data_IF_906579309095
#
_entry.id   IF_906579309095
#
_cell.length_a   1.000
_cell.length_b   1.000
_cell.length_c   1.000
_cell.angle_alpha   90.00
_cell.angle_beta   90.00
_cell.angle_gamma   90.00
#
_symmetry.space_group_name_H-M   'P 1'
#
loop_
_entity.id
_entity.type
_entity.pdbx_description
1 polymer ?
#
# COMPACT_ATOMS: atom_id res chain seq x y z
N UNK A 1 8.65 22.56 19.72
CA UNK A 1 9.95 21.50 20.35
C UNK A 1 10.89 21.33 19.39
N UNK A 2 12.14 21.83 19.22
CA UNK A 2 12.76 21.20 18.24
C UNK A 2 12.43 19.87 18.39
N UNK A 3 12.76 18.89 17.25
CA UNK A 3 12.76 17.85 17.03
C UNK A 3 13.72 16.56 17.76
N UNK A 4 14.84 17.90 18.57
CA UNK A 4 15.49 17.04 19.18
C UNK A 4 15.26 16.76 20.77
N UNK A 5 14.86 18.09 21.21
CA UNK A 5 13.95 17.80 22.46
C UNK A 5 12.88 17.06 22.71
N UNK A 6 11.84 17.09 21.61
CA UNK A 6 11.24 15.89 22.10
C UNK A 6 11.58 14.69 21.77
N UNK A 7 12.45 14.09 20.94
CA UNK A 7 13.35 13.44 20.97
C UNK A 7 14.32 12.79 22.34
N UNK A 8 14.69 13.93 23.02
CA UNK A 8 15.42 14.00 24.33
C UNK A 8 14.62 13.42 25.49
N UNK A 9 13.63 14.69 25.42
CA UNK A 9 12.55 13.92 26.22
C UNK A 9 11.35 12.99 26.72
N UNK A 10 11.30 11.94 25.24
CA UNK A 10 10.90 10.89 25.34
C UNK A 10 11.52 9.80 26.05
N UNK A 11 12.83 10.02 26.96
CA UNK A 11 13.42 8.59 27.53
C UNK A 11 13.36 7.19 26.36
N UNK A 12 13.57 7.43 25.11
CA UNK A 12 13.66 5.89 24.52
C UNK A 12 15.15 6.17 23.88
N UNK A 13 15.69 5.44 24.39
CA UNK A 13 17.32 5.33 24.48
C UNK A 13 17.35 4.84 23.13
N UNK A 14 16.37 3.85 22.02
CA UNK A 14 16.43 3.40 21.06
C UNK A 14 16.46 4.25 19.65
N UNK A 15 15.36 4.99 19.99
CA UNK A 15 14.81 6.29 19.21
C UNK A 15 16.49 7.41 19.44
N UNK A 16 16.37 7.36 20.74
CA UNK A 16 18.07 8.58 20.63
C UNK A 16 19.12 8.05 19.54
N UNK A 17 19.38 7.25 20.11
CA UNK A 17 20.94 6.08 19.13
C UNK A 17 20.76 6.43 17.85
N UNK A 18 19.55 6.07 17.48
CA UNK A 18 18.90 5.91 15.70
C UNK A 18 18.91 7.26 15.27
N UNK A 19 18.42 8.30 16.16
CA UNK A 19 18.52 9.70 15.68
C UNK A 19 20.23 10.21 15.60
N UNK A 20 20.66 10.44 16.62
CA UNK A 20 21.85 10.72 16.67
C UNK A 20 22.78 10.09 15.64
N UNK A 21 22.57 8.87 15.13
CA UNK A 21 23.26 8.36 14.22
C UNK A 21 23.13 8.52 12.60
N UNK A 22 21.68 9.12 12.61
CA UNK A 22 20.87 9.69 11.32
C UNK A 22 21.30 10.85 11.14
N UNK A 23 21.72 12.01 12.38
CA UNK A 23 21.98 13.43 12.33
C UNK A 23 23.83 13.61 11.75
N UNK A 24 24.41 12.70 12.54
CA UNK A 24 26.27 12.67 12.34
C UNK A 24 26.12 12.39 10.74
N UNK A 25 25.31 11.06 10.20
CA UNK A 25 25.25 10.61 8.73
C UNK A 25 25.20 12.01 7.86
N UNK A 26 23.97 13.12 8.51
CA UNK A 26 23.88 14.11 7.55
C UNK A 26 24.65 15.08 7.56
N UNK A 27 25.46 15.24 8.80
CA UNK A 27 26.60 16.70 9.00
C UNK A 27 27.84 15.50 8.32
N UNK A 28 28.06 14.62 8.43
CA UNK A 28 29.32 14.26 7.52
C UNK A 28 29.13 14.23 6.20
N UNK A 29 27.87 13.93 5.65
CA UNK A 29 27.52 14.77 4.08
C UNK A 29 27.70 15.99 3.38
N UNK A 30 27.10 16.92 4.84
CA UNK A 30 27.35 18.07 4.41
C UNK A 30 28.95 18.73 4.47
N UNK A 31 29.28 17.90 5.43
CA UNK A 31 31.11 18.18 5.56
C UNK A 31 31.82 18.09 3.76
N UNK A 32 31.15 16.71 3.79
CA UNK A 32 32.11 16.13 2.70
C UNK A 32 31.54 16.86 0.84
N UNK A 33 30.46 17.70 1.11
CA UNK A 33 29.75 18.54 -0.06
C UNK A 33 29.42 19.41 -0.16
N UNK A 34 29.40 19.95 1.29
CA UNK A 34 28.90 21.66 1.17
C UNK A 34 27.42 21.45 1.20
N UNK A 35 26.80 21.94 1.59
CA UNK A 35 25.36 22.57 1.90
C UNK A 35 24.86 23.03 0.40
N UNK A 36 25.61 23.76 -0.27
CA UNK A 36 25.21 23.57 -2.05
C UNK A 36 25.30 22.46 -3.01
N UNK A 37 26.35 21.56 -2.03
CA UNK A 37 26.45 20.56 -2.80
C UNK A 37 25.55 19.54 -2.84
N UNK A 38 24.45 19.60 -1.53
CA UNK A 38 23.44 18.94 -0.99
C UNK A 38 22.28 18.81 -1.59
N UNK A 39 21.54 17.45 -2.27
CA UNK A 39 20.11 17.63 -2.27
C UNK A 39 19.25 16.88 -1.57
N UNK A 40 17.90 17.19 -1.03
CA UNK A 40 17.10 16.22 -0.42
C UNK A 40 15.89 15.80 -1.11
N UNK A 41 15.58 14.83 -1.44
CA UNK A 41 14.13 14.62 -2.37
C UNK A 41 13.10 14.47 -1.64
N UNK A 42 12.17 15.20 -1.34
CA UNK A 42 11.03 15.06 -0.45
C UNK A 42 9.72 14.95 -1.42
N UNK A 43 8.61 14.22 -0.75
CA UNK A 43 7.75 13.61 -1.59
C UNK A 43 6.47 13.17 -0.75
N UNK A 44 6.68 13.96 0.35
CA UNK A 44 5.38 13.94 1.46
C UNK A 44 5.47 12.86 2.43
N UNK A 45 6.02 11.69 1.65
CA UNK A 45 6.04 10.07 2.43
C UNK A 45 6.38 10.43 3.74
N UNK A 46 5.71 9.60 4.63
CA UNK A 46 6.36 9.60 6.19
C UNK A 46 8.24 9.48 6.56
N UNK A 47 8.70 8.90 5.87
CA UNK A 47 10.18 8.46 5.39
C UNK A 47 10.83 9.84 4.95
N UNK A 48 10.10 10.08 3.94
CA UNK A 48 10.96 11.81 4.13
C UNK A 48 10.60 13.02 4.46
N UNK A 49 9.63 12.73 5.52
CA UNK A 49 9.17 13.60 6.67
C UNK A 49 10.09 13.51 7.56
N UNK A 50 10.22 12.87 8.27
CA UNK A 50 11.34 11.86 9.18
C UNK A 50 12.62 12.83 8.45
N UNK A 51 13.16 12.48 7.48
CA UNK A 51 14.07 12.14 7.06
C UNK A 51 14.09 14.42 6.85
N UNK A 52 13.36 15.04 6.24
CA UNK A 52 12.88 16.26 6.18
C UNK A 52 13.95 17.18 7.97
N UNK A 53 13.24 16.70 9.18
CA UNK A 53 13.22 17.06 9.87
C UNK A 53 14.70 16.62 10.82
N UNK A 54 15.47 15.32 10.71
CA UNK A 54 16.17 15.23 10.98
C UNK A 54 17.94 15.84 10.41
N UNK A 55 17.30 16.63 8.95
CA UNK A 55 18.14 17.56 7.99
C UNK A 55 18.05 19.02 8.52
N UNK A 56 17.21 19.19 9.33
CA UNK A 56 17.21 20.23 10.49
C UNK A 56 17.31 20.37 11.51
N UNK A 57 17.30 19.37 12.21
CA UNK A 57 18.25 19.02 13.45
C UNK A 57 19.79 19.36 13.29
N UNK A 58 20.23 18.64 11.88
CA UNK A 58 21.59 18.40 11.74
C UNK A 58 22.28 20.19 11.77
N UNK A 59 21.44 20.48 11.09
CA UNK A 59 21.76 22.48 10.89
C UNK A 59 21.94 22.78 12.16
N UNK A 60 20.82 22.69 12.26
CA UNK A 60 20.88 23.78 13.89
C UNK A 60 22.04 23.11 14.97
N UNK A 61 22.21 21.92 14.43
CA UNK A 61 23.27 21.33 15.61
C UNK A 61 24.54 22.26 15.45
N UNK A 62 24.69 22.11 13.73
CA UNK A 62 25.88 23.13 12.95
C UNK A 62 26.15 24.45 13.61
N UNK A 63 25.06 25.26 14.01
CA UNK A 63 24.78 26.53 14.44
C UNK A 63 24.53 27.39 12.88
N UNK A 64 24.10 26.28 11.84
CA UNK A 64 23.79 26.84 10.35
C UNK A 64 22.61 27.90 10.33
N UNK A 65 22.27 27.27 11.95
CA UNK A 65 20.00 27.74 11.74
C UNK A 65 20.34 28.16 13.05
N UNK A 66 19.63 29.29 13.63
CA UNK A 66 19.13 29.69 14.52
C UNK A 66 17.71 29.32 14.56
N UNK A 67 17.07 28.54 15.18
CA UNK A 67 15.77 28.39 15.24
C UNK A 67 14.89 28.61 16.25
N UNK A 68 14.74 29.33 15.78
CA UNK A 68 14.16 30.25 16.71
C UNK A 68 12.24 29.69 16.40
N UNK A 69 11.38 28.97 16.50
CA UNK A 69 10.10 28.36 16.13
C UNK A 69 9.81 28.02 14.71
N UNK A 70 8.62 27.87 14.22
CA UNK A 70 8.15 27.73 12.92
C UNK A 70 8.89 28.81 12.23
N UNK A 71 9.49 30.23 12.37
CA UNK A 71 10.13 30.83 11.87
C UNK A 71 10.95 30.88 10.97
N UNK A 72 11.97 30.12 11.25
CA UNK A 72 13.04 30.06 11.14
C UNK A 72 13.17 28.78 10.17
N UNK A 73 12.66 29.46 8.76
CA UNK A 73 12.36 28.29 7.43
C UNK A 73 13.89 28.26 6.58
N UNK A 74 13.36 26.87 6.19
CA UNK A 74 14.24 26.58 5.17
C UNK A 74 15.26 25.89 5.58
N UNK A 75 16.15 25.39 4.16
CA UNK A 75 16.97 24.12 4.67
C UNK A 75 18.28 24.71 3.72
N UNK A 76 19.13 25.82 4.41
CA UNK A 76 20.04 26.75 3.85
C UNK A 76 20.78 26.14 3.20
N UNK A 77 20.92 26.13 2.15
CA UNK A 77 22.26 25.62 0.86
C UNK A 77 21.71 24.35 0.48
N UNK A 78 20.57 23.61 1.02
CA UNK A 78 20.56 22.38 0.84
C UNK A 78 19.17 21.98 -0.39
N UNK A 79 19.37 22.20 -1.59
CA UNK A 79 18.67 22.04 -2.66
C UNK A 79 17.31 20.74 -2.27
N UNK A 80 16.20 21.52 -2.28
CA UNK A 80 15.26 20.34 -2.10
C UNK A 80 14.44 20.06 -3.65
N UNK A 81 14.40 18.98 -3.85
CA UNK A 81 13.17 18.98 -4.82
C UNK A 81 12.04 17.85 -4.93
N UNK A 82 11.09 17.46 -6.07
CA UNK A 82 9.91 16.75 -5.86
C UNK A 82 9.55 16.31 -7.17
N UNK A 83 9.33 15.32 -7.72
CA UNK A 83 8.82 14.57 -9.29
C UNK A 83 7.45 14.55 -8.91
N UNK A 84 6.83 15.47 -9.35
CA UNK A 84 5.53 15.87 -10.00
C UNK A 84 5.42 14.90 -10.90
N UNK A 85 3.97 13.99 -10.52
CA UNK A 85 3.26 13.02 -10.96
C UNK A 85 1.33 12.90 -10.99
N UNK A 86 0.83 13.22 -11.55
CA UNK A 86 -0.29 13.45 -11.92
C UNK A 86 -1.14 11.98 -11.35
N UNK A 87 -0.60 11.01 -11.20
CA UNK A 87 -1.14 10.20 -10.59
C UNK A 87 -1.22 9.57 -9.33
N UNK A 88 -0.60 10.97 -8.58
CA UNK A 88 -0.47 10.81 -7.22
C UNK A 88 -1.82 11.07 -6.55
N UNK A 89 -1.62 10.98 -5.28
CA UNK A 89 -2.94 11.23 -4.21
C UNK A 89 -3.12 12.67 -4.21
N UNK A 90 -3.99 13.23 -4.44
CA UNK A 90 -4.56 14.96 -4.27
C UNK A 90 -3.41 14.97 -2.25
N UNK A 91 -4.04 14.23 -1.67
CA UNK A 91 -3.75 14.38 -0.30
C UNK A 91 -1.69 14.63 0.22
N UNK A 92 -1.48 13.65 -0.51
CA UNK A 92 0.21 13.71 -0.14
C UNK A 92 0.66 14.92 -1.41
N UNK A 93 0.29 15.16 -2.17
CA UNK A 93 0.99 16.17 -3.11
C UNK A 93 0.32 17.38 -2.57
N UNK A 94 -0.40 17.73 -1.58
CA UNK A 94 -1.35 18.94 -0.95
C UNK A 94 -0.46 18.81 0.27
N UNK A 95 0.11 17.77 0.85
CA UNK A 95 1.04 17.86 1.81
C UNK A 95 2.35 18.31 1.46
N UNK A 96 2.59 17.67 0.68
CA UNK A 96 4.24 18.45 -0.11
C UNK A 96 4.12 19.42 -0.29
N UNK A 97 3.23 20.06 -1.24
CA UNK A 97 3.14 22.07 -0.69
C UNK A 97 3.47 22.69 0.28
N UNK A 98 2.13 22.02 1.28
CA UNK A 98 2.08 22.44 2.24
C UNK A 98 3.53 22.88 3.30
N UNK A 99 4.45 21.50 3.67
CA UNK A 99 5.43 21.25 3.89
C UNK A 99 6.45 22.14 3.33
N UNK A 100 6.40 22.41 1.73
CA UNK A 100 7.13 23.04 1.28
C UNK A 100 6.99 25.29 2.00
N UNK A 101 5.56 25.18 1.76
CA UNK A 101 5.29 26.77 2.07
C UNK A 101 6.09 26.92 3.82
N UNK A 102 5.19 25.92 4.60
CA UNK A 102 5.54 25.96 6.18
C UNK A 102 6.84 26.30 6.43
N UNK A 103 8.06 25.25 5.93
CA UNK A 103 8.97 25.40 6.34
C UNK A 103 9.94 25.61 4.99
N UNK A 104 9.64 26.44 4.35
CA UNK A 104 10.37 27.79 3.28
C UNK A 104 11.67 26.38 3.15
N UNK A 105 11.23 25.80 2.13
CA UNK A 105 12.15 24.54 1.40
C UNK A 105 12.90 24.78 0.13
N UNK A 106 12.64 26.12 -0.61
CA UNK A 106 12.68 26.46 -1.75
C UNK A 106 12.90 25.53 -3.15
N UNK A 107 11.91 24.54 -2.73
CA UNK A 107 11.49 23.24 -3.38
C UNK A 107 11.74 23.59 -5.05
N UNK A 108 12.09 22.70 -5.55
CA UNK A 108 12.48 22.62 -6.98
C UNK A 108 11.46 21.41 -7.64
N UNK A 109 10.16 21.63 -8.11
CA UNK A 109 9.06 20.56 -8.80
C UNK A 109 9.78 20.05 -10.22
N UNK A 110 10.42 18.75 -10.27
CA UNK A 110 10.60 18.21 -11.69
C UNK A 110 9.20 17.34 -12.08
N UNK A 111 9.55 17.59 -13.59
CA UNK A 111 8.23 16.73 -14.04
C UNK A 111 8.76 15.53 -15.24
N UNK A 112 7.98 14.95 -15.33
CA UNK A 112 8.57 13.71 -16.85
C UNK A 112 9.31 12.97 -16.00
N UNK A 113 9.98 11.94 -16.82
CA UNK A 113 10.99 10.31 -16.16
C UNK A 113 11.70 11.02 -14.86
N UNK A 114 11.65 9.84 -13.94
CA UNK A 114 12.43 10.31 -13.25
C UNK A 114 14.13 10.56 -13.28
N UNK A 115 14.57 9.82 -14.10
CA UNK A 115 15.59 9.92 -14.82
C UNK A 115 16.30 11.08 -15.36
N UNK A 116 15.84 11.39 -16.42
CA UNK A 116 16.20 12.73 -17.60
C UNK A 116 15.56 14.03 -16.93
N UNK A 117 14.35 13.88 -15.78
CA UNK A 117 14.48 15.06 -15.03
C UNK A 117 15.83 15.37 -13.56
N UNK A 118 16.09 14.37 -13.06
CA UNK A 118 17.42 14.24 -12.32
C UNK A 118 19.00 14.48 -13.21
N UNK A 119 18.91 13.91 -14.36
CA UNK A 119 19.75 14.82 -15.42
C UNK A 119 20.12 16.02 -15.45
N UNK A 120 18.53 16.47 -15.77
CA UNK A 120 18.70 17.74 -16.13
C UNK A 120 18.99 18.44 -14.69
N UNK A 121 18.41 18.10 -13.52
CA UNK A 121 18.60 18.78 -12.26
C UNK A 121 20.22 18.94 -11.61
N UNK A 122 20.95 17.71 -11.80
CA UNK A 122 22.03 17.49 -12.05
C UNK A 122 23.28 18.73 -12.36
N UNK A 123 22.71 18.92 -14.19
CA UNK A 123 23.16 19.49 -14.32
C UNK A 123 23.33 21.09 -14.54
N UNK A 124 22.29 21.65 -14.11
CA UNK A 124 21.49 22.72 -13.74
C UNK A 124 22.30 23.32 -12.58
N UNK A 125 22.30 22.18 -11.68
CA UNK A 125 22.78 22.74 -10.14
C UNK A 125 24.50 21.60 -10.05
N UNK A 126 24.63 22.60 -8.34
CA UNK A 126 26.12 21.69 -8.23
C UNK A 126 26.14 20.69 -7.29
N UNK A 127 25.09 19.72 -7.36
CA UNK A 127 24.88 18.99 -6.52
C UNK A 127 25.35 17.72 -6.89
N UNK A 128 26.28 16.92 -5.63
CA UNK A 128 27.02 15.95 -5.98
C UNK A 128 26.37 14.94 -4.71
N UNK A 129 25.86 15.04 -3.93
CA UNK A 129 25.05 14.04 -3.18
C UNK A 129 23.76 14.25 -2.87
N UNK A 130 22.61 13.11 -2.39
CA UNK A 130 21.25 13.47 -2.83
C UNK A 130 21.26 12.49 -1.24
N UNK A 131 20.34 13.61 -0.32
CA UNK A 131 19.60 12.78 0.75
C UNK A 131 18.28 11.82 0.58
N UNK A 132 17.89 10.51 0.87
CA UNK A 132 16.59 9.80 0.59
C UNK A 132 16.61 9.40 1.31
N UNK A 133 15.23 9.09 1.57
CA UNK A 133 13.88 8.61 3.34
C UNK A 133 14.73 6.90 3.00
N UNK A 134 14.92 6.52 2.20
CA UNK A 134 14.98 5.02 1.78
C UNK A 134 15.52 4.03 2.82
N UNK A 135 15.06 3.06 3.59
CA UNK A 135 15.22 2.23 4.55
C UNK A 135 15.29 0.89 3.68
N UNK A 136 16.06 -0.08 4.47
CA UNK A 136 16.28 -1.38 4.36
C UNK A 136 15.17 -2.17 4.18
N UNK A 137 14.10 -2.25 4.55
CA UNK A 137 12.64 -2.92 3.99
C UNK A 137 12.26 -2.59 2.78
N UNK A 138 12.95 -1.16 1.63
CA UNK A 138 11.98 -0.73 1.05
C UNK A 138 12.42 -2.02 -0.43
N UNK A 139 11.65 -1.68 -1.45
CA UNK A 139 11.99 -2.54 -2.14
C UNK A 139 13.29 -2.29 -3.28
N UNK A 140 13.69 -0.81 -3.14
CA UNK A 140 14.76 -0.29 -3.46
C UNK A 140 15.72 -0.70 -3.29
N UNK A 141 15.69 -1.05 -1.70
CA UNK A 141 17.19 -1.10 -0.92
C UNK A 141 18.34 -1.72 -0.87
N UNK A 142 17.98 -3.36 -1.71
CA UNK A 142 18.84 -4.21 -1.78
C UNK A 142 20.28 -3.93 -2.68
N UNK A 143 21.38 -3.81 -1.60
CA UNK A 143 22.79 -3.72 -2.47
C UNK A 143 22.49 -2.57 -1.83
N UNK A 144 21.99 -1.55 -1.40
CA UNK A 144 22.28 -0.20 -1.19
C UNK A 144 23.12 -0.16 0.23
N UNK A 145 23.98 1.05 0.43
CA UNK A 145 24.52 1.60 1.78
C UNK A 145 24.47 2.78 2.62
N UNK A 146 24.46 2.99 3.75
CA UNK A 146 24.47 4.88 3.73
C UNK A 146 25.11 5.87 3.28
N UNK A 147 26.07 4.96 2.20
CA UNK A 147 26.96 6.34 1.52
C UNK A 147 27.17 5.08 0.31
N UNK A 148 26.24 5.08 -1.17
CA UNK A 148 26.42 4.42 -2.21
C UNK A 148 26.64 5.13 -3.43
N UNK A 149 27.13 5.05 -4.37
CA UNK A 149 27.11 5.94 -5.94
C UNK A 149 25.69 5.29 -6.40
N UNK A 150 25.40 6.47 -7.51
CA UNK A 150 24.17 6.41 -7.82
C UNK A 150 24.11 4.42 -8.77
N UNK A 151 23.33 3.81 -9.37
CA UNK A 151 22.93 3.00 -9.89
C UNK A 151 23.74 2.93 -11.43
N UNK A 152 24.11 1.91 -11.77
CA UNK A 152 24.74 1.93 -13.15
C UNK A 152 23.82 2.27 -14.36
N UNK A 153 23.99 3.70 -15.00
CA UNK A 153 22.84 3.96 -16.00
C UNK A 153 21.82 5.20 -16.00
N UNK A 154 22.32 5.48 -14.34
CA UNK A 154 21.56 6.91 -13.45
C UNK A 154 22.75 7.71 -13.83
N UNK A 155 22.24 9.06 -13.83
CA UNK A 155 23.39 9.94 -13.18
C UNK A 155 23.88 9.83 -12.34
N UNK A 156 25.32 10.37 -12.22
CA UNK A 156 26.39 10.23 -11.23
C UNK A 156 26.28 11.02 -9.99
N UNK A 157 26.05 10.66 -8.87
CA UNK A 157 25.06 11.16 -7.31
C UNK A 157 26.03 10.40 -6.69
N UNK A 158 26.11 11.22 -5.25
CA UNK A 158 26.38 10.09 -3.94
C UNK A 158 24.76 9.93 -3.60
N UNK A 159 24.33 8.39 -3.31
CA UNK A 159 22.97 8.30 -2.45
C UNK A 159 23.06 8.54 -1.13
N UNK A 160 22.87 9.25 -0.08
CA UNK A 160 22.80 9.22 0.85
C UNK A 160 21.50 8.35 1.32
N UNK A 161 21.75 7.28 2.71
CA UNK A 161 20.46 6.76 3.14
C UNK A 161 20.51 6.65 5.04
N UNK A 162 19.97 8.25 4.99
CA UNK A 162 20.30 8.20 6.86
C UNK A 162 19.48 7.27 7.79
N UNK A 163 18.57 7.24 7.31
CA UNK A 163 17.60 6.43 8.03
C UNK A 163 17.45 4.71 7.51
N UNK A 164 18.58 4.30 6.61
CA UNK A 164 18.75 3.24 6.02
C UNK A 164 18.20 1.58 6.78
N UNK A 165 18.76 1.52 8.46
CA UNK A 165 18.28 0.84 9.37
C UNK A 165 17.11 1.22 10.43
N UNK A 166 16.52 2.62 9.81
CA UNK A 166 15.24 2.49 10.71
C UNK A 166 14.18 1.93 9.77
N UNK A 167 13.13 1.06 11.15
CA UNK A 167 12.35 0.16 10.87
C UNK A 167 10.88 0.66 11.12
N UNK A 168 9.75 0.44 10.40
CA UNK A 168 8.95 0.98 10.51
C UNK A 168 8.16 1.44 11.90
N UNK A 169 8.60 1.19 13.00
CA UNK A 169 8.07 1.43 13.88
C UNK A 169 8.67 2.35 14.50
N UNK A 170 10.14 2.74 14.06
CA UNK A 170 11.19 4.04 14.46
C UNK A 170 10.98 5.24 14.05
N UNK A 171 10.04 5.27 12.53
CA UNK A 171 9.85 5.86 11.83
C UNK A 171 7.92 6.90 12.81
N UNK A 172 7.14 5.71 13.06
CA UNK A 172 6.47 6.10 13.17
C UNK A 172 6.22 7.16 15.13
N UNK A 173 7.14 5.58 15.63
CA UNK A 173 7.58 6.33 16.99
C UNK A 173 7.97 7.77 17.09
N UNK A 174 9.31 8.04 15.99
CA UNK A 174 10.08 9.69 15.97
C UNK A 174 8.48 10.51 15.49
N UNK A 175 7.73 10.06 14.30
CA UNK A 175 6.89 11.08 14.01
C UNK A 175 5.54 11.70 15.28
N UNK A 176 5.30 10.37 16.29
CA UNK A 176 4.27 10.48 17.15
C UNK A 176 5.11 11.27 18.37
N UNK A 177 6.27 10.95 18.87
CA UNK A 177 6.93 11.53 19.81
C UNK A 177 7.26 12.84 19.45
N UNK A 178 7.49 13.35 18.17
CA UNK A 178 7.74 14.68 17.95
C UNK A 178 6.28 15.78 17.75
N UNK A 179 5.62 14.75 18.11
CA UNK A 179 4.12 15.14 17.70
C UNK A 179 4.08 16.14 15.73
N UNK A 180 4.72 15.48 14.95
CA UNK A 180 4.73 15.93 13.67
C UNK A 180 3.49 15.65 12.69
N UNK A 181 3.30 16.80 11.48
CA UNK A 181 2.36 16.58 10.94
C UNK A 181 2.87 15.80 9.72
N UNK A 182 2.00 14.68 9.67
CA UNK A 182 2.08 13.27 8.23
C UNK A 182 1.04 14.05 7.35
N UNK A 183 1.30 13.33 6.23
CA UNK A 183 -0.16 13.30 5.15
C UNK A 183 -1.21 12.11 5.67
N UNK A 184 -2.79 12.79 5.60
CA UNK A 184 -3.78 12.08 6.36
C UNK A 184 -4.09 10.94 6.11
N UNK A 185 -3.32 10.48 4.97
CA UNK A 185 -3.45 9.13 4.26
C UNK A 185 -3.37 8.17 5.03
N UNK A 186 -2.34 8.64 5.90
CA UNK A 186 -1.88 7.39 6.56
C UNK A 186 -3.07 6.83 8.26
N UNK A 187 -3.48 8.00 8.18
CA UNK A 187 -4.98 7.90 9.33
C UNK A 187 -5.98 7.14 9.11
N UNK A 188 -6.02 6.98 7.34
CA UNK A 188 -7.16 6.53 6.39
C UNK A 188 -6.11 4.59 6.40
N UNK A 189 -5.48 4.22 7.09
CA UNK A 189 -5.35 2.61 7.23
C UNK A 189 -3.97 2.73 5.74
N UNK A 190 -4.05 3.56 5.27
CA UNK A 190 -2.73 3.52 4.07
C UNK A 190 -1.12 3.46 5.44
N UNK A 191 -0.12 2.48 4.29
CA UNK A 191 1.13 2.20 5.33
C UNK A 191 2.39 2.71 4.42
N UNK A 192 2.04 2.53 2.89
CA UNK A 192 2.67 2.87 1.84
C UNK A 192 1.93 3.74 1.09
N UNK A 193 2.02 4.85 0.40
CA UNK A 193 2.09 5.49 -0.68
C UNK A 193 2.45 6.03 -1.91
N UNK A 194 2.22 5.05 -2.70
CA UNK A 194 2.87 5.51 -4.31
C UNK A 194 1.16 5.99 -4.96
N UNK A 195 0.94 5.70 -6.13
CA UNK A 195 0.20 6.07 -6.60
C UNK A 195 -1.16 5.49 -6.87
N UNK A 196 -2.62 6.37 -7.46
CA UNK A 196 -3.88 5.97 -6.73
C UNK A 196 -4.02 4.66 -7.27
N UNK A 197 -3.31 4.35 -8.64
CA UNK A 197 -3.90 3.08 -9.24
C UNK A 197 -2.88 1.81 -8.54
N UNK A 198 -2.24 2.07 -7.71
CA UNK A 198 -1.44 1.22 -7.26
C UNK A 198 -1.21 0.71 -5.65
N UNK A 199 -2.02 1.56 -5.02
CA UNK A 199 -2.31 1.84 -3.43
C UNK A 199 -3.21 2.09 -2.62
N UNK A 200 -2.76 1.04 -2.15
CA UNK A 200 -4.80 0.30 -1.23
C UNK A 200 -4.04 0.51 0.28
N UNK A 201 -5.23 0.50 1.19
CA UNK A 201 -5.37 0.82 2.35
C UNK A 201 -4.58 -0.75 2.93
N UNK A 202 -4.25 -0.47 3.96
CA UNK A 202 -3.46 -2.19 4.57
C UNK A 202 -4.75 -2.77 5.04
N UNK A 203 -4.94 -3.99 4.63
CA UNK A 203 -6.11 -4.93 5.17
C UNK A 203 -6.02 -4.92 6.46
N UNK A 204 -4.72 -5.21 6.84
CA UNK A 204 -4.04 -5.77 7.97
C UNK A 204 -4.67 -4.83 8.88
N UNK A 205 -4.91 -3.35 8.46
CA UNK A 205 -5.61 -2.31 8.93
C UNK A 205 -7.21 -2.44 9.16
N UNK A 206 -7.64 -2.92 8.56
CA UNK A 206 -9.23 -3.31 8.25
C UNK A 206 -10.21 -3.19 9.79
N UNK A 207 -11.17 -2.53 9.61
CA UNK A 207 -12.03 -2.50 10.64
C UNK A 207 -13.16 -3.07 10.16
N UNK A 208 -13.68 -3.97 11.19
CA UNK A 208 -15.25 -4.89 11.13
C UNK A 208 -16.52 -4.22 10.17
N UNK A 209 -16.37 -2.90 11.33
CA UNK A 209 -17.97 -2.04 10.63
C UNK A 209 -17.61 -1.15 9.62
N UNK A 210 -16.11 -0.75 9.45
CA UNK A 210 -16.07 -0.58 8.11
C UNK A 210 -15.81 -1.57 6.54
N UNK A 211 -15.98 -2.61 7.03
CA UNK A 211 -16.35 -4.03 6.09
C UNK A 211 -17.75 -3.67 6.04
N UNK A 212 -18.16 -4.30 6.89
CA UNK A 212 -20.10 -4.48 7.72
C UNK A 212 -20.82 -3.16 6.55
N UNK A 213 -20.60 -2.28 6.89
CA UNK A 213 -20.88 -1.22 6.30
C UNK A 213 -20.65 -0.59 4.50
N UNK A 214 -19.49 -1.29 3.70
CA UNK A 214 -18.94 -1.43 2.73
C UNK A 214 -20.38 -2.99 1.79
N UNK A 215 -19.76 -4.33 2.80
CA UNK A 215 -20.15 -5.19 2.37
C UNK A 215 -22.09 -4.81 2.50
N UNK A 216 -22.83 -4.04 3.27
CA UNK A 216 -24.27 -3.85 3.37
C UNK A 216 -24.21 -2.93 2.30
N UNK A 217 -23.91 -2.03 1.59
CA UNK A 217 -23.67 -0.94 0.58
C UNK A 217 -24.26 -1.79 -0.71
N UNK A 218 -22.87 -2.70 -0.84
CA UNK A 218 -22.52 -3.10 -2.07
C UNK A 218 -23.58 -4.33 -2.50
N UNK A 219 -24.23 -5.34 -1.21
CA UNK A 219 -24.98 -6.21 -1.60
C UNK A 219 -26.21 -5.31 -1.55
N UNK A 220 -26.79 -4.23 -1.22
CA UNK A 220 -27.83 -4.10 -1.36
C UNK A 220 -28.27 -3.11 -3.05
N UNK A 221 -27.08 -2.58 -3.76
CA UNK A 221 -27.19 -2.16 -4.83
C UNK A 221 -26.84 -3.35 -6.19
N UNK A 222 -26.25 -4.45 -5.89
CA UNK A 222 -25.48 -5.02 -6.79
C UNK A 222 -25.77 -6.91 -6.40
N UNK A 223 -26.04 -7.74 -7.36
CA UNK A 223 -26.69 -8.47 -7.41
C UNK A 223 -25.46 -9.96 -6.99
N UNK A 224 -24.15 -9.46 -6.94
CA UNK A 224 -22.73 -10.15 -6.88
C UNK A 224 -21.95 -9.34 -6.33
N UNK A 225 -21.61 -9.50 -5.30
CA UNK A 225 -20.37 -8.80 -4.36
C UNK A 225 -18.92 -9.64 -4.87
N UNK A 226 -18.06 -9.59 -4.64
CA UNK A 226 -16.98 -10.47 -4.32
C UNK A 226 -15.61 -9.52 -3.54
N UNK A 227 -15.22 -10.00 -2.52
CA UNK A 227 -13.99 -9.75 -1.96
C UNK A 227 -13.19 -11.03 -2.02
N UNK A 228 -11.82 -10.32 -2.00
CA UNK A 228 -10.19 -11.06 -1.83
C UNK A 228 -9.87 -10.75 -0.36
N UNK A 229 -9.59 -12.07 0.01
CA UNK A 229 -9.34 -11.81 1.42
C UNK A 229 -9.94 -11.97 2.20
N UNK A 230 -10.07 -12.58 3.97
CA UNK A 230 -11.32 -12.84 4.48
C UNK A 230 -11.15 -14.40 5.39
N UNK A 231 -10.90 -15.30 4.77
CA UNK A 231 -10.41 -16.77 5.55
C UNK A 231 -9.42 -16.95 5.89
N UNK A 232 -8.27 -15.59 6.62
CA UNK A 232 -7.25 -15.61 7.35
C UNK A 232 -6.85 -16.19 8.59
N UNK A 233 -5.84 -16.56 9.18
CA UNK A 233 -5.85 -17.63 10.11
C UNK A 233 -5.41 -16.48 11.65
N UNK A 234 -4.71 -15.62 11.17
CA UNK A 234 -4.24 -14.05 11.17
C UNK A 234 -5.32 -13.25 12.25
N UNK A 235 -5.11 -12.80 13.45
CA UNK A 235 -6.24 -12.33 14.79
C UNK A 235 -7.12 -11.00 13.56
N UNK A 236 -5.87 -10.43 12.65
CA UNK A 236 -6.68 -8.45 11.99
C UNK A 236 -7.24 -8.98 10.82
N UNK A 237 -7.47 -10.45 10.38
CA UNK A 237 -8.62 -10.63 9.82
C UNK A 237 -9.59 -10.31 10.00
N UNK A 238 -10.39 -9.52 9.91
CA UNK A 238 -11.65 -9.59 10.49
C UNK A 238 -12.90 -9.42 9.27
N UNK A 239 -12.95 -9.93 8.06
CA UNK A 239 -13.65 -9.71 7.39
C UNK A 239 -14.50 -10.99 7.10
N UNK A 240 -14.59 -11.91 8.14
CA UNK A 240 -16.01 -12.51 8.13
C UNK A 240 -16.68 -12.32 9.21
N UNK A 241 -15.84 -11.53 10.25
CA UNK A 241 -17.04 -10.83 11.31
C UNK A 241 -17.75 -9.58 10.55
N UNK A 242 -17.00 -8.49 9.86
CA UNK A 242 -17.70 -7.53 9.29
C UNK A 242 -18.71 -8.23 8.03
N UNK A 243 -18.75 -9.16 7.21
CA UNK A 243 -19.90 -9.86 6.50
C UNK A 243 -20.55 -10.27 7.45
N UNK A 244 -20.37 -10.64 8.83
CA UNK A 244 -21.69 -11.45 9.63
C UNK A 244 -22.20 -10.41 10.13
N UNK A 245 -21.83 -9.01 10.31
CA UNK A 245 -22.00 -7.81 11.20
C UNK A 245 -23.17 -7.51 10.04
N UNK A 246 -22.73 -7.22 8.56
CA UNK A 246 -23.49 -6.73 7.49
C UNK A 246 -24.56 -7.55 7.51
N UNK A 247 -24.83 -8.66 8.08
CA UNK A 247 -26.80 -9.39 7.72
C UNK A 247 -26.73 -9.84 9.22
N UNK A 248 -26.18 -8.93 10.03
CA UNK A 248 -27.14 -9.67 11.28
C UNK A 248 -26.83 -11.21 11.72
N UNK A 249 -25.74 -12.07 11.53
CA UNK A 249 -25.29 -13.04 12.01
C UNK A 249 -24.45 -12.92 12.97
N UNK A 250 -24.18 -14.24 13.46
CA UNK A 250 -22.99 -14.59 14.95
C UNK A 250 -21.86 -15.12 13.31
N UNK A 251 -20.70 -15.13 13.92
CA UNK A 251 -19.66 -15.85 13.41
C UNK A 251 -19.49 -17.08 13.82
N UNK A 252 -19.07 -18.49 13.26
CA UNK A 252 -18.95 -19.55 13.95
C UNK A 252 -17.90 -20.58 13.44
N UNK A 253 -17.40 -21.68 13.96
CA UNK A 253 -16.93 -22.81 13.24
C UNK A 253 -17.50 -23.30 12.58
N UNK A 254 -17.24 -23.25 11.15
CA UNK A 254 -18.10 -23.96 10.21
C UNK A 254 -17.49 -25.51 9.72
N UNK A 255 -18.32 -27.18 10.08
CA UNK A 255 -17.98 -27.93 10.37
C UNK A 255 -17.41 -28.44 9.19
N UNK A 256 -17.93 -28.31 7.94
CA UNK A 256 -17.34 -28.79 6.42
C UNK A 256 -16.00 -27.76 6.60
N UNK A 257 -15.51 -26.74 6.76
CA UNK A 257 -14.28 -26.20 6.53
C UNK A 257 -13.12 -26.27 7.83
N UNK A 258 -13.64 -26.95 8.76
CA UNK A 258 -12.92 -27.11 9.91
C UNK A 258 -12.63 -28.50 9.69
N UNK A 259 -12.93 -29.43 9.13
CA UNK A 259 -12.72 -30.68 8.51
C UNK A 259 -11.76 -30.87 7.53
N UNK A 260 -12.14 -30.03 6.98
CA UNK A 260 -11.24 -29.75 5.46
C UNK A 260 -9.58 -29.16 6.30
N UNK A 261 -9.79 -28.17 6.75
CA UNK A 261 -8.64 -27.51 7.64
C UNK A 261 -7.74 -28.69 8.28
N UNK A 262 -8.41 -29.68 9.05
CA UNK A 262 -7.81 -30.91 10.08
C UNK A 262 -7.68 -31.94 9.01
N UNK A 263 -8.37 -32.33 7.95
CA UNK A 263 -7.74 -32.74 7.00
C UNK A 263 -6.07 -32.63 5.90
N UNK A 264 -6.27 -31.05 5.94
CA UNK A 264 -4.99 -31.01 5.72
C UNK A 264 -3.99 -30.41 6.24
N UNK A 265 -3.73 -30.21 7.67
CA UNK A 265 -2.67 -29.27 8.72
C UNK A 265 -2.21 -31.20 9.58
N UNK A 266 -3.21 -31.78 9.45
CA UNK A 266 -3.15 -33.31 10.11
C UNK A 266 -2.63 -32.70 11.78
N UNK A 267 -1.55 -33.67 12.00
CA UNK A 267 -1.30 -33.02 13.15
C UNK A 267 -0.48 -31.93 13.71
N UNK A 268 -0.19 -31.19 12.81
CA UNK A 268 0.16 -30.05 13.08
C UNK A 268 -0.77 -28.59 12.52
N UNK A 269 -2.06 -28.87 13.28
CA UNK A 269 -3.29 -28.03 13.16
C UNK A 269 -3.26 -27.46 14.61
N UNK A 270 -3.45 -26.01 14.42
CA UNK A 270 -3.38 -25.18 15.40
C UNK A 270 -4.53 -24.39 15.49
N UNK A 271 -4.95 -23.45 16.87
CA UNK A 271 -6.37 -22.44 16.83
C UNK A 271 -5.90 -21.62 15.58
N UNK A 272 -4.65 -20.76 15.02
CA UNK A 272 -5.16 -20.19 14.24
C UNK A 272 -5.55 -20.61 12.69
N UNK A 273 -4.73 -21.85 12.63
CA UNK A 273 -5.44 -22.49 11.61
C UNK A 273 -6.95 -22.94 11.83
N UNK A 274 -7.28 -23.41 12.51
CA UNK A 274 -8.98 -23.57 13.18
C UNK A 274 -9.88 -22.27 12.71
N UNK A 275 -9.16 -21.08 13.19
CA UNK A 275 -9.74 -20.00 13.09
C UNK A 275 -10.39 -19.57 11.35
N UNK A 276 -9.41 -20.60 10.17
CA UNK A 276 -10.14 -19.99 9.06
C UNK A 276 -11.12 -20.81 8.97
N UNK A 277 -11.56 -21.64 9.63
CA UNK A 277 -12.86 -22.19 9.51
C UNK A 277 -13.98 -21.26 10.09
N UNK A 278 -14.01 -20.59 10.27
CA UNK A 278 -14.69 -19.48 11.17
C UNK A 278 -15.43 -18.35 10.31
N UNK A 279 -16.75 -18.73 9.75
CA UNK A 279 -17.48 -18.17 8.80
C UNK A 279 -19.13 -17.78 9.75
N UNK A 280 -19.79 -16.53 9.04
CA UNK A 280 -20.90 -16.53 9.27
C UNK A 280 -21.81 -17.80 9.50
N UNK A 281 -22.82 -17.60 10.16
CA UNK A 281 -23.66 -18.62 10.59
C UNK A 281 -25.04 -18.54 10.02
N UNK A 282 -25.84 -19.48 9.42
CA UNK A 282 -26.99 -19.69 8.89
C UNK A 282 -27.14 -20.16 7.61
N UNK A 283 -28.35 -20.50 6.87
CA UNK A 283 -28.55 -20.99 5.71
C UNK A 283 -28.44 -20.41 4.79
N UNK A 284 -27.80 -19.00 4.31
CA UNK A 284 -27.21 -18.67 3.19
C UNK A 284 -26.04 -19.09 3.27
N UNK A 285 -25.55 -19.64 3.79
CA UNK A 285 -23.88 -19.86 3.87
C UNK A 285 -23.85 -21.13 2.73
N UNK A 286 -22.86 -20.45 1.99
CA UNK A 286 -22.37 -22.01 1.05
C UNK A 286 -21.04 -22.03 1.31
N UNK A 287 -20.27 -22.77 0.97
CA UNK A 287 -18.65 -23.49 0.19
C UNK A 287 -19.42 -24.10 -0.91
N UNK A 288 -18.38 -23.18 -1.72
CA UNK A 288 -18.12 -23.32 -3.45
C UNK A 288 -16.80 -24.09 -3.77
N UNK A 289 -16.90 -25.08 -4.06
CA UNK A 289 -15.36 -25.94 -4.45
C UNK A 289 -15.58 -25.68 -6.14
N UNK A 290 -14.37 -25.63 -6.25
CA UNK A 290 -13.36 -25.12 -7.77
C UNK A 290 -12.73 -26.08 -8.27
N UNK A 291 -12.32 -26.22 -9.53
CA UNK A 291 -11.48 -27.15 -9.88
C UNK A 291 -9.68 -26.22 -9.87
N UNK A 292 -8.73 -27.03 -9.72
CA UNK A 292 -7.50 -26.08 -10.24
C UNK A 292 -7.37 -26.38 -11.33
N UNK A 293 -6.05 -25.74 -11.84
CA UNK A 293 -5.47 -26.50 -13.50
C UNK A 293 -4.84 -27.63 -13.46
N UNK A 294 -4.48 -28.35 -12.19
CA UNK A 294 -3.80 -29.69 -12.33
C UNK A 294 -5.06 -30.50 -11.93
N UNK A 295 -6.08 -30.25 -12.34
CA UNK A 295 -7.31 -31.12 -12.14
C UNK A 295 -7.71 -31.29 -10.83
N UNK A 296 -6.90 -31.12 -9.81
CA UNK A 296 -7.55 -31.27 -8.37
C UNK A 296 -8.86 -30.42 -7.96
N UNK A 297 -9.72 -31.08 -7.44
CA UNK A 297 -11.03 -30.60 -7.06
C UNK A 297 -10.51 -29.91 -5.51
N UNK A 298 -10.32 -28.26 -5.87
CA UNK A 298 -10.38 -27.60 -4.34
C UNK A 298 -9.29 -28.10 -3.77
N UNK A 299 -8.37 -27.34 -3.24
CA UNK A 299 -7.59 -27.08 -1.93
C UNK A 299 -8.31 -26.89 -0.47
N UNK A 300 -7.80 -27.23 0.51
CA UNK A 300 -8.84 -27.42 1.58
C UNK A 300 -10.14 -25.79 2.09
N UNK A 301 -9.69 -24.72 1.21
CA UNK A 301 -9.93 -23.47 1.12
C UNK A 301 -10.83 -23.73 0.18
N UNK A 302 -12.29 -24.13 0.56
CA UNK A 302 -13.54 -23.55 -0.67
C UNK A 302 -13.57 -22.03 -1.04
N UNK A 303 -14.36 -21.72 -1.90
CA UNK A 303 -14.48 -20.06 -1.75
C UNK A 303 -16.15 -20.26 -0.81
N UNK A 304 -16.21 -18.99 0.31
CA UNK A 304 -17.09 -18.68 1.07
C UNK A 304 -17.96 -18.11 0.90
N UNK A 305 -19.42 -18.80 0.29
CA UNK A 305 -20.54 -17.08 -0.34
C UNK A 305 -21.54 -17.49 1.58
N UNK A 306 -21.61 -16.02 1.16
CA UNK A 306 -22.60 -15.59 2.52
C UNK A 306 -23.50 -14.48 1.61
N UNK A 307 -24.85 -15.44 1.20
CA UNK A 307 -25.86 -14.22 0.19
C UNK A 307 -25.62 -13.71 -0.84
N UNK A 308 -25.61 -12.87 -1.30
CA UNK A 308 -24.97 -12.62 -2.91
C UNK A 308 -22.83 -12.23 -2.34
N UNK A 309 -22.45 -12.51 -1.30
CA UNK A 309 -21.27 -11.92 -1.18
C UNK A 309 -20.39 -13.28 -1.49
N UNK A 310 -19.46 -13.54 -1.95
CA UNK A 310 -18.46 -14.10 -2.42
C UNK A 310 -16.90 -14.14 -1.93
N UNK A 311 -16.44 -14.91 -1.08
CA UNK A 311 -14.96 -14.44 -0.58
C UNK A 311 -14.22 -15.22 -0.74
N UNK A 312 -13.18 -14.43 -1.65
CA UNK A 312 -11.91 -15.29 -2.44
C UNK A 312 -10.54 -15.34 -0.89
N UNK A 313 -10.15 -16.45 -0.99
CA UNK A 313 -8.83 -16.40 -0.38
C UNK A 313 -7.95 -15.32 -0.84
N UNK A 314 -6.77 -14.52 0.34
CA UNK A 314 -6.12 -13.65 -0.04
C UNK A 314 -4.37 -13.74 -0.41
N UNK A 315 -4.19 -14.79 -0.51
CA UNK A 315 -2.85 -14.98 -0.30
C UNK A 315 -2.06 -15.09 -1.73
N UNK A 316 -1.29 -13.84 -1.94
CA UNK A 316 -0.46 -13.57 -3.71
C UNK A 316 -0.58 -14.42 -4.14
N UNK A 317 0.40 -15.61 -3.76
CA UNK A 317 0.72 -16.97 -4.09
C UNK A 317 -0.27 -18.05 -4.48
N UNK A 318 -1.18 -17.95 -3.54
CA UNK A 318 -2.20 -18.82 -3.66
C UNK A 318 -3.10 -18.52 -5.55
N UNK A 319 -2.66 -17.05 -5.25
CA UNK A 319 -3.55 -16.54 -7.00
C UNK A 319 -2.68 -16.59 -7.65
N UNK A 320 -1.07 -15.88 -7.17
CA UNK A 320 -0.05 -16.49 -8.33
C UNK A 320 0.54 -17.79 -9.01
N UNK A 321 0.80 -18.83 -7.98
CA UNK A 321 0.76 -20.46 -8.02
C UNK A 321 -0.23 -21.31 -9.12
N UNK A 322 -1.28 -20.40 -9.83
CA UNK A 322 -1.82 -20.65 -10.36
C UNK A 322 -1.62 -20.02 -12.09
N UNK A 323 -0.16 -19.16 -11.96
CA UNK A 323 0.60 -19.26 -13.30
C UNK A 323 1.94 -19.92 -13.76
N UNK A 324 1.83 -20.46 -14.50
CA UNK A 324 3.64 -20.78 -14.91
C UNK A 324 3.36 -20.83 -16.42
N UNK A 325 4.16 -19.95 -16.70
CA UNK A 325 4.23 -19.34 -18.45
C UNK A 325 4.41 -17.55 -18.61
N UNK A 326 6.04 -17.56 -18.12
CA UNK A 326 6.93 -16.63 -18.94
C UNK A 326 7.07 -14.84 -17.79
N UNK A 327 7.86 -14.46 -18.78
CA UNK A 327 8.65 -13.19 -17.23
C UNK A 327 7.94 -11.95 -17.46
N UNK A 328 8.48 -11.26 -16.53
CA UNK A 328 8.70 -10.11 -15.97
C UNK A 328 7.18 -9.30 -16.09
N UNK A 329 6.84 -8.78 -14.98
CA UNK A 329 6.56 -7.73 -14.33
C UNK A 329 5.20 -7.24 -13.10
N UNK A 330 5.93 -6.65 -12.57
CA UNK A 330 4.69 -5.86 -11.24
C UNK A 330 3.45 -5.41 -11.63
N UNK A 331 2.39 -6.50 -11.24
CA UNK A 331 1.06 -5.69 -11.13
C UNK A 331 0.22 -6.25 -10.22
N UNK A 332 -0.67 -5.34 -9.37
CA UNK A 332 -1.43 -5.93 -8.68
C UNK A 332 -2.18 -6.30 -9.64
N UNK A 333 -2.07 -7.87 -10.15
CA UNK A 333 -3.56 -8.30 -10.41
C UNK A 333 -4.58 -9.14 -9.91
N UNK A 334 -5.04 -7.92 -9.74
CA UNK A 334 -6.65 -8.68 -9.48
C UNK A 334 -6.97 -9.76 -10.38
N UNK A 335 -7.24 -11.53 -9.47
CA UNK A 335 -6.76 -12.56 -10.17
C UNK A 335 -6.92 -12.62 -11.46
N UNK A 336 -6.43 -13.24 -12.47
CA UNK A 336 -6.92 -14.08 -13.63
C UNK A 336 -8.21 -13.98 -14.12
N UNK A 337 -8.27 -13.99 -15.56
CA UNK A 337 -9.70 -14.02 -15.88
C UNK A 337 -10.57 -15.63 -15.49
N UNK A 338 -9.97 -16.87 -15.07
CA UNK A 338 -10.04 -18.27 -15.00
C UNK A 338 -10.47 -18.29 -13.15
N UNK A 339 -10.36 -17.26 -12.24
CA UNK A 339 -10.32 -17.21 -11.13
C UNK A 339 -11.83 -16.56 -11.31
N UNK A 340 -12.05 -15.35 -11.81
CA UNK A 340 -13.05 -14.77 -11.48
C UNK A 340 -14.39 -15.12 -13.01
N UNK A 341 -14.24 -15.71 -13.71
CA UNK A 341 -14.73 -16.72 -15.34
C UNK A 341 -15.50 -17.79 -13.63
N UNK A 342 -15.21 -18.30 -13.01
CA UNK A 342 -16.05 -19.05 -12.15
C UNK A 342 -17.11 -18.30 -11.35
N UNK A 343 -16.81 -17.60 -10.59
CA UNK A 343 -17.26 -17.01 -9.60
C UNK A 343 -18.61 -15.82 -10.83
N UNK A 344 -18.31 -15.62 -11.52
CA UNK A 344 -18.74 -14.88 -12.95
C UNK A 344 -19.91 -16.11 -13.44
N UNK A 345 -19.45 -17.58 -13.94
CA UNK A 345 -20.12 -18.70 -14.35
C UNK A 345 -21.24 -18.67 -13.33
N UNK A 346 -20.71 -18.73 -12.06
CA UNK A 346 -21.56 -18.83 -10.73
C UNK A 346 -23.19 -18.14 -10.57
N UNK A 347 -22.45 -16.92 -10.67
CA UNK A 347 -23.31 -15.26 -10.42
C UNK A 347 -24.51 -15.61 -12.07
N UNK A 348 -23.99 -16.14 -13.44
CA UNK A 348 -24.73 -16.10 -13.80
C UNK A 348 -25.80 -17.91 -14.35
N UNK A 349 -25.35 -18.60 -13.32
CA UNK A 349 -26.13 -19.66 -12.66
C UNK A 349 -27.43 -19.72 -11.63
N UNK A 350 -26.90 -18.81 -10.74
CA UNK A 350 -27.62 -18.12 -9.62
C UNK A 350 -28.56 -16.86 -10.07
N UNK A 351 -28.27 -16.11 -11.22
CA UNK A 351 -28.95 -15.41 -11.93
C UNK A 351 -30.13 -15.55 -12.68
N UNK A 352 -29.75 -17.10 -13.28
CA UNK A 352 -30.45 -17.70 -14.39
C UNK A 352 -30.18 -16.53 -15.91
N UNK A 353 -30.91 -17.18 -16.51
CA UNK A 353 -30.78 -16.39 -18.00
C UNK A 353 -30.91 -14.76 -18.28
N UNK A 354 -30.97 -13.92 -17.42
CA UNK A 354 -30.72 -12.44 -17.09
C UNK A 354 -29.94 -12.14 -17.03
N UNK A 355 -29.09 -12.94 -16.98
CA UNK A 355 -27.34 -12.40 -17.21
C UNK A 355 -26.45 -12.89 -18.15
N UNK A 356 -26.16 -12.67 -18.93
CA UNK A 356 -24.80 -12.76 -19.61
C UNK A 356 -23.74 -12.34 -19.82
N UNK A 357 -22.75 -12.91 -19.27
CA UNK A 357 -21.57 -12.64 -19.07
C UNK A 357 -20.38 -13.27 -20.71
N UNK A 358 -19.87 -12.50 -21.11
CA UNK A 358 -18.79 -12.95 -22.52
C UNK A 358 -17.23 -12.58 -21.83
N UNK A 359 -16.48 -13.06 -22.30
CA UNK A 359 -15.21 -12.36 -22.76
C UNK A 359 -15.10 -12.47 -24.40
N UNK A 360 -14.88 -11.06 -25.05
CA UNK A 360 -14.47 -11.26 -26.58
C UNK A 360 -13.12 -11.38 -26.59
N UNK A 361 -12.13 -12.31 -27.06
CA UNK A 361 -11.10 -11.39 -27.63
C UNK A 361 -11.31 -10.53 -29.00
N UNK A 362 -10.87 -9.57 -29.23
CA UNK A 362 -10.68 -8.74 -30.18
C UNK A 362 -9.38 -9.33 -30.78
N UNK A 363 -9.21 -10.26 -31.79
CA UNK A 363 -8.10 -10.43 -32.49
C UNK A 363 -8.40 -9.26 -33.79
N UNK A 364 -7.23 -8.92 -33.43
CA UNK A 364 -6.60 -7.54 -34.71
C UNK A 364 -5.71 -6.14 -34.53
N UNK A 365 -6.19 -5.86 -33.16
CA UNK A 365 -5.64 -4.48 -33.57
C UNK A 365 -4.34 -4.20 -33.03
N UNK A 366 -3.30 -3.22 -33.28
CA UNK A 366 -1.70 -3.30 -33.03
C UNK A 366 -1.53 -2.64 -31.52
N UNK A 367 -2.25 -3.10 -30.84
CA UNK A 367 -1.58 -2.04 -29.33
C UNK A 367 -1.72 -3.16 -28.61
N UNK A 368 -0.66 -4.00 -27.95
CA UNK A 368 -0.03 -5.49 -27.02
C UNK A 368 -0.51 -4.83 -26.07
N UNK A 369 -1.99 -4.64 -25.52
CA UNK A 369 -2.83 -5.45 -24.32
C UNK A 369 -3.66 -6.62 -24.94
N UNK A 370 -3.18 -7.75 -23.92
CA UNK A 370 -3.63 -9.05 -23.97
C UNK A 370 -4.37 -8.37 -22.34
N UNK A 371 -5.44 -8.78 -23.07
CA UNK A 371 -7.08 -8.45 -21.86
C UNK A 371 -7.31 -6.63 -21.77
N UNK A 372 -8.26 -6.40 -22.20
CA UNK A 372 -8.64 -5.68 -22.15
C UNK A 372 -10.23 -5.56 -21.42
N UNK A 373 -10.58 -5.71 -20.14
CA UNK A 373 -11.85 -5.78 -19.18
C UNK A 373 -12.70 -4.52 -19.51
N UNK A 374 -13.40 -4.59 -21.27
CA UNK A 374 -14.63 -3.30 -21.46
C UNK A 374 -15.38 -3.90 -20.78
N UNK A 375 -16.18 -3.05 -20.28
CA UNK A 375 -17.85 -3.05 -19.64
C UNK A 375 -18.59 -1.93 -20.53
N UNK A 376 -18.15 -1.95 -21.75
CA UNK A 376 -19.09 -1.43 -22.76
C UNK A 376 -20.73 -2.24 -22.70
N UNK A 377 -21.44 -1.42 -21.48
CA UNK A 377 -22.67 -1.19 -21.84
C UNK A 377 -23.09 -0.55 -23.06
N UNK A 378 -23.60 -1.52 -24.08
CA UNK A 378 -24.17 -1.21 -24.88
C UNK A 378 -25.25 0.04 -24.64
N UNK A 379 -25.18 1.12 -24.53
CA UNK A 379 -26.35 2.27 -24.69
C UNK A 379 -27.86 1.72 -23.60
N UNK A 380 -27.53 2.84 -22.68
CA UNK A 380 -29.11 3.88 -22.04
C UNK A 380 -30.07 2.56 -21.96
N UNK A 381 -30.19 2.24 -20.75
CA UNK A 381 -31.25 2.16 -19.74
C UNK A 381 -30.61 1.83 -18.44
N UNK A 382 -31.20 2.79 -17.19
CA UNK A 382 -31.35 3.12 -16.08
C UNK A 382 -32.47 1.95 -15.54
N UNK A 383 -32.32 0.84 -14.91
CA UNK A 383 -32.98 0.12 -13.82
C UNK A 383 -33.11 0.02 -12.46
N UNK A 384 -33.98 1.17 -12.33
CA UNK A 384 -34.48 0.90 -10.58
C UNK A 384 -34.98 -0.75 -10.15
N UNK A 385 -34.92 -1.08 -9.13
CA UNK A 385 -35.29 -2.12 -8.76
C UNK A 385 -36.56 -2.44 -8.60
N UNK A 386 -37.33 -3.20 -9.68
CA UNK A 386 -39.10 -3.39 -10.09
C UNK A 386 -39.52 -3.77 -7.98
N UNK A 387 -40.53 -3.14 -7.72
CA UNK A 387 -41.55 -3.62 -6.57
C UNK A 387 -42.16 -4.62 -7.14
N UNK A 388 -42.09 -5.63 -6.07
CA UNK A 388 -42.54 -6.86 -6.36
C UNK A 388 -44.05 -6.79 -6.01
N UNK A 389 -45.09 -6.39 -6.71
CA UNK A 389 -46.82 -6.72 -6.36
C UNK A 389 -47.06 -8.22 -6.42
N UNK A 390 -47.51 -8.38 -5.28
CA UNK A 390 -48.31 -9.58 -5.12
C UNK A 390 -48.41 -10.99 -6.01
#
# INVERSE_FOLDING_TARGET
>A
MEVWDAVVANNDDHLRQKVEKSIEIIERTLDLYEPGGVAFSFNGGKDSTVLLHLIRAALARRQEVELNGIAAGGLPGVCTFFFHNDADFEEITSFTHHTNEQYNLDMTVLYGDFKTGLETFLVETSVRAILLGTRRGDPNAPGQETFCPSSKGWPAFMRVNPILEWTYHDVWLFLRCASLPYCSLYDRGYTSVGSVSNTNPNSALAREDAIAAAVREFSEDYDAVITAGGLGPTPDDVTCLGIAEAFGRQVGRHPELEARIRAYFGADVTDAHLKMADAPTGPEIALIDYNQADGTVSPPFPLLKCRNVYVLPGVPSLVQQKVEGSEERSYVQLADEATVAMVLQRVMVDSGDQVAVGSYPVCGQSDGCEVVLSLEVKMSLCWKRQERSL
#
